data_IF_206458151838
#
_entry.id   IF_206458151838
#
_cell.length_a   1.000
_cell.length_b   1.000
_cell.length_c   1.000
_cell.angle_alpha   90.00
_cell.angle_beta   90.00
_cell.angle_gamma   90.00
#
_symmetry.space_group_name_H-M   'P 1'
#
loop_
_entity.id
_entity.type
_entity.pdbx_description
1 polymer ?
#
# COMPACT_ATOMS: atom_id res chain seq x y z
N UNK A 1 -4.63 1.95 8.40
CA UNK A 1 -4.28 2.55 7.39
C UNK A 1 -4.76 3.61 6.30
N UNK A 2 -4.71 4.73 7.19
CA UNK A 2 -5.16 5.98 6.29
C UNK A 2 -5.14 5.94 4.60
N UNK A 3 -6.36 6.61 4.36
CA UNK A 3 -6.75 6.70 2.54
C UNK A 3 -5.46 7.56 2.17
N UNK A 4 -4.69 8.13 2.88
CA UNK A 4 -3.80 9.55 2.65
C UNK A 4 -2.20 8.77 2.07
N UNK A 5 -2.27 7.53 3.11
CA UNK A 5 -1.02 7.10 2.98
C UNK A 5 -0.77 5.80 1.89
N UNK A 6 -2.08 5.28 1.44
CA UNK A 6 -2.28 4.46 0.43
C UNK A 6 -2.33 5.24 -1.03
N UNK A 7 -2.82 6.00 -0.83
CA UNK A 7 -2.74 7.23 -2.34
C UNK A 7 -0.78 8.12 -2.30
N UNK A 8 -0.65 8.31 -1.01
CA UNK A 8 0.97 8.64 -1.02
C UNK A 8 1.82 7.57 -2.21
N UNK A 9 1.94 6.53 -1.51
CA UNK A 9 2.49 5.30 -1.96
C UNK A 9 2.24 5.14 -3.59
N UNK A 10 0.81 4.97 -3.92
CA UNK A 10 0.45 4.60 -5.81
C UNK A 10 0.48 6.08 -6.41
N UNK A 11 0.65 7.45 -5.49
CA UNK A 11 1.28 8.10 -6.28
C UNK A 11 2.75 8.04 -6.91
N UNK A 12 3.49 7.88 -5.51
CA UNK A 12 5.22 7.66 -6.09
C UNK A 12 4.76 7.02 -6.96
N UNK A 13 4.84 5.63 -6.62
CA UNK A 13 5.10 4.14 -7.20
C UNK A 13 4.84 4.72 -8.97
N UNK A 14 3.26 5.24 -9.00
CA UNK A 14 3.30 5.87 -10.59
C UNK A 14 4.25 6.71 -11.11
N UNK A 15 5.40 7.70 -10.58
CA UNK A 15 5.97 8.13 -11.11
C UNK A 15 7.32 8.27 -10.69
N UNK A 16 7.50 7.43 -9.93
CA UNK A 16 9.16 6.62 -9.32
C UNK A 16 9.45 5.40 -9.46
N UNK A 17 10.17 5.05 -10.89
CA UNK A 17 10.59 3.86 -11.27
C UNK A 17 11.64 3.23 -9.81
N UNK A 18 12.26 3.81 -9.20
CA UNK A 18 13.23 3.44 -8.13
C UNK A 18 12.17 2.68 -7.02
N UNK A 19 11.36 4.11 -6.81
CA UNK A 19 10.54 3.48 -5.16
C UNK A 19 9.89 2.44 -6.03
N UNK A 20 9.35 1.97 -7.12
CA UNK A 20 8.51 1.01 -7.32
C UNK A 20 9.00 -0.31 -7.35
N UNK A 21 10.24 -0.07 -7.42
CA UNK A 21 11.01 -1.50 -7.63
C UNK A 21 11.61 -1.66 -5.93
N UNK A 22 12.10 -0.93 -5.30
CA UNK A 22 12.40 -1.14 -4.14
C UNK A 22 11.55 -1.49 -2.91
N UNK A 23 9.68 -0.93 -3.37
CA UNK A 23 8.49 -1.35 -2.36
C UNK A 23 8.03 -2.67 -3.11
N UNK A 24 8.36 -3.62 -4.47
CA UNK A 24 8.45 -5.05 -4.64
C UNK A 24 9.50 -5.68 -4.24
N UNK A 25 10.75 -5.28 -3.71
CA UNK A 25 11.79 -6.15 -3.49
C UNK A 25 12.06 -5.90 -1.83
N UNK A 26 11.74 -5.11 -1.34
CA UNK A 26 11.29 -4.62 0.28
C UNK A 26 10.73 -3.86 0.60
N UNK A 27 9.14 -4.31 0.90
CA UNK A 27 8.32 -3.38 0.92
C UNK A 27 8.33 -2.59 2.01
N UNK A 28 8.75 -3.39 3.36
CA UNK A 28 8.69 -3.28 5.06
C UNK A 28 9.17 -1.93 4.90
N UNK A 29 10.54 -2.00 4.62
CA UNK A 29 12.06 -1.21 4.38
C UNK A 29 11.52 -0.10 3.70
N UNK A 30 11.36 -0.55 2.61
CA UNK A 30 10.91 0.78 1.96
C UNK A 30 9.85 1.96 2.16
N UNK A 31 8.72 1.41 2.88
CA UNK A 31 7.83 2.19 3.87
C UNK A 31 8.16 2.80 5.09
N UNK A 32 9.48 1.72 5.18
CA UNK A 32 10.06 2.56 6.34
C UNK A 32 10.72 3.88 6.74
N UNK A 33 11.51 3.21 5.41
CA UNK A 33 12.33 4.95 4.98
C UNK A 33 11.74 6.14 4.62
N UNK A 34 10.24 5.51 3.75
CA UNK A 34 9.59 6.70 3.92
C UNK A 34 8.57 7.66 4.70
N UNK A 35 8.93 7.06 6.74
CA UNK A 35 8.74 7.19 7.49
C UNK A 35 6.85 7.02 8.17
N UNK A 36 6.74 5.64 7.37
CA UNK A 36 5.92 5.02 7.53
C UNK A 36 5.87 4.36 8.27
N UNK A 37 4.90 4.14 9.44
CA UNK A 37 4.72 2.71 10.81
C UNK A 37 3.51 2.35 10.14
N UNK A 38 4.08 0.54 9.92
CA UNK A 38 2.94 -0.10 9.78
C UNK A 38 2.43 -1.13 11.07
N UNK A 39 1.17 -1.54 11.58
CA UNK A 39 0.53 -2.40 12.09
C UNK A 39 1.55 -3.67 11.41
N UNK A 40 1.05 -5.06 12.06
CA UNK A 40 1.64 -6.25 11.83
C UNK A 40 0.33 -6.54 10.85
N UNK A 41 -0.91 -6.49 11.00
CA UNK A 41 -1.37 -6.82 9.73
C UNK A 41 -1.48 -6.10 8.35
N UNK A 42 -1.12 -4.93 8.61
CA UNK A 42 -0.13 -3.80 7.27
C UNK A 42 0.91 -4.12 6.54
N UNK A 43 1.83 -4.88 7.49
CA UNK A 43 3.28 -5.17 7.20
C UNK A 43 2.79 -7.10 6.56
N UNK A 44 1.97 -7.20 6.86
CA UNK A 44 1.49 -8.68 6.19
C UNK A 44 0.87 -8.91 5.31
N UNK A 45 0.07 -7.30 4.67
CA UNK A 45 -0.92 -7.54 3.77
C UNK A 45 0.26 -7.37 2.49
N UNK A 46 1.62 -6.28 3.16
CA UNK A 46 2.41 -5.79 1.80
C UNK A 46 3.38 -6.79 1.48
N UNK A 47 3.62 -7.87 2.60
CA UNK A 47 4.28 -8.83 1.86
C UNK A 47 3.69 -10.02 0.95
N UNK A 48 2.26 -9.95 1.43
CA UNK A 48 1.42 -10.98 0.49
C UNK A 48 1.67 -10.73 -1.18
N UNK A 49 1.28 -8.96 -1.18
CA UNK A 49 1.21 -8.17 -2.41
C UNK A 49 1.93 -7.83 -3.26
N UNK A 50 3.46 -7.66 -2.16
CA UNK A 50 4.56 -7.32 -3.05
C UNK A 50 5.27 -7.98 -4.07
N UNK A 51 5.33 -9.35 -3.95
CA UNK A 51 5.54 -10.70 -4.90
C UNK A 51 4.89 -9.85 -6.59
N UNK A 52 3.36 -9.71 -6.53
CA UNK A 52 2.72 -9.88 -7.37
C UNK A 52 3.16 -8.82 -8.79
N UNK A 53 2.58 -8.50 -10.25
CA UNK A 53 2.63 -7.64 -10.91
C UNK A 53 2.74 -6.45 -10.69
N UNK A 54 3.35 -5.36 -10.93
CA UNK A 54 3.14 -4.00 -10.24
C UNK A 54 1.62 -3.51 -10.48
N UNK A 55 0.72 -3.89 -12.01
CA UNK A 55 -0.59 -3.76 -11.71
C UNK A 55 -1.40 -4.36 -11.15
N UNK A 56 -1.30 -5.42 -10.47
CA UNK A 56 -1.68 -6.56 -9.72
C UNK A 56 -1.89 -5.92 -8.03
N UNK A 57 -0.63 -5.30 -8.16
CA UNK A 57 -0.46 -4.92 -6.30
C UNK A 57 -0.95 -3.44 -6.41
N UNK A 58 -0.63 -2.57 -7.29
CA UNK A 58 -2.16 -1.36 -7.63
C UNK A 58 -3.35 -1.44 -7.26
N UNK A 59 -3.95 -2.62 -7.74
CA UNK A 59 -5.32 -3.29 -7.92
C UNK A 59 -5.64 -3.62 -6.19
N UNK A 60 -4.41 -4.01 -5.59
CA UNK A 60 -4.95 -4.83 -4.33
C UNK A 60 -4.97 -3.68 -3.85
N UNK A 61 -4.00 -2.58 -3.42
CA UNK A 61 -3.81 -1.70 -2.75
C UNK A 61 -5.19 -0.52 -2.68
N UNK A 62 -5.82 -0.57 -4.27
CA UNK A 62 -6.66 0.27 -4.38
C UNK A 62 -8.17 -0.28 -3.73
N UNK A 63 -7.96 -2.03 -3.76
CA UNK A 63 -9.42 -2.48 -3.41
C UNK A 63 -9.17 -2.67 -1.54
N UNK A 64 -8.46 -2.43 -0.83
CA UNK A 64 -7.84 -1.79 0.34
C UNK A 64 -8.50 -0.72 0.73
N UNK A 65 -8.13 0.00 0.29
CA UNK A 65 -8.43 1.49 0.11
C UNK A 65 -10.18 2.00 0.17
N UNK A 66 -11.00 1.13 -0.98
CA UNK A 66 -12.46 0.80 -0.90
C UNK A 66 -13.07 0.70 0.28
N UNK A 67 -12.56 -0.87 0.68
CA UNK A 67 -13.15 -1.96 1.74
C UNK A 67 -13.02 -0.68 3.09
N UNK A 68 -12.07 -0.14 3.35
CA UNK A 68 -11.91 1.00 4.93
C UNK A 68 -12.76 2.05 4.54
N UNK A 69 -13.19 2.65 3.22
CA UNK A 69 -14.62 3.87 3.13
C UNK A 69 -15.28 3.41 3.40
N UNK A 70 -15.84 1.59 2.91
CA UNK A 70 -17.64 1.12 2.99
C UNK A 70 -17.12 0.44 4.23
N UNK A 71 -16.53 0.63 5.09
CA UNK A 71 -16.68 0.54 6.82
C UNK A 71 -17.28 1.32 7.55
N UNK A 72 -16.84 2.69 7.25
CA UNK A 72 -17.19 3.76 7.34
C UNK A 72 -18.71 4.42 7.19
N UNK A 73 -19.18 3.88 6.30
CA UNK A 73 -20.62 4.11 5.39
C UNK A 73 -21.81 3.32 5.93
N UNK A 74 -21.62 2.22 6.82
CA UNK A 74 -22.78 1.31 7.26
C UNK A 74 -22.93 1.59 8.86
N UNK A 75 -22.62 2.79 9.22
CA UNK A 75 -22.89 2.98 10.53
C UNK A 75 -23.72 4.09 10.52
N UNK A 76 -25.19 4.00 10.36
CA UNK A 76 -26.41 4.97 10.08
C UNK A 76 -27.51 4.15 10.73
#
# INVERSE_FOLDING_TARGET
MSWEILNRILGQASIDPLFRQAIQQNPLQTLQNEGLELTPDEQRFFIDIAPLPFPEFCHRLSKKLTLDEQSESNSI
#
